data_IF_883041326691
#
_entry.id   IF_883041326691
#
_cell.length_a   1.000
_cell.length_b   1.000
_cell.length_c   1.000
_cell.angle_alpha   90.00
_cell.angle_beta   90.00
_cell.angle_gamma   90.00
#
_symmetry.space_group_name_H-M   'P 1'
#
loop_
_entity.id
_entity.type
_entity.pdbx_description
1 polymer ?
#
# COMPACT_ATOMS: atom_id res chain seq x y z
N UNK A 1 25.82 -28.96 6.25
CA UNK A 1 26.48 -27.54 6.19
C UNK A 1 25.58 -27.04 4.79
N UNK A 2 25.31 -25.67 4.57
CA UNK A 2 23.83 -24.64 4.77
C UNK A 2 23.55 -24.79 3.23
N UNK A 3 23.38 -25.14 2.55
CA UNK A 3 22.57 -25.22 1.01
C UNK A 3 21.85 -23.22 1.00
N UNK A 4 23.09 -22.25 0.63
CA UNK A 4 22.35 -20.56 0.53
C UNK A 4 21.22 -21.19 -0.85
N UNK A 5 19.91 -21.69 -0.59
CA UNK A 5 19.21 -21.60 -1.56
C UNK A 5 19.15 -19.97 -1.81
N UNK A 6 19.77 -19.71 -2.99
CA UNK A 6 19.64 -18.22 -3.49
C UNK A 6 17.98 -17.65 -3.88
N UNK A 7 17.67 -16.86 -3.17
CA UNK A 7 15.96 -16.13 -3.21
C UNK A 7 15.50 -16.25 -4.80
N UNK A 8 14.89 -16.52 -5.48
CA UNK A 8 14.51 -16.58 -7.05
C UNK A 8 14.04 -14.82 -6.55
N UNK A 9 14.86 -14.20 -7.51
CA UNK A 9 14.53 -12.58 -8.04
C UNK A 9 13.17 -13.17 -8.77
N UNK A 10 11.99 -12.12 -8.00
CA UNK A 10 10.73 -12.49 -7.62
C UNK A 10 10.59 -11.11 -8.71
N UNK A 11 11.04 -11.21 -10.08
CA UNK A 11 10.45 -10.44 -11.00
C UNK A 11 9.17 -10.29 -11.01
N UNK A 12 8.86 -8.44 -11.06
CA UNK A 12 7.48 -8.02 -11.13
C UNK A 12 6.81 -9.01 -12.00
N UNK A 13 6.41 -9.82 -11.96
CA UNK A 13 5.03 -10.93 -12.62
C UNK A 13 3.96 -9.86 -12.91
N UNK A 14 3.61 -8.92 -11.88
CA UNK A 14 2.01 -8.04 -12.03
C UNK A 14 2.65 -6.82 -12.68
N UNK A 15 1.71 -6.54 -13.52
CA UNK A 15 1.38 -4.87 -13.20
C UNK A 15 1.33 -4.28 -12.04
N UNK A 16 2.25 -2.65 -12.27
CA UNK A 16 2.39 -1.96 -11.33
C UNK A 16 1.68 -0.51 -11.49
N UNK A 17 0.72 -0.31 -10.81
CA UNK A 17 0.37 1.28 -10.68
C UNK A 17 0.63 2.09 -9.40
N UNK A 18 0.63 3.20 -9.52
CA UNK A 18 0.78 4.20 -8.76
C UNK A 18 -0.17 5.30 -8.83
N UNK A 19 -0.88 5.51 -7.51
CA UNK A 19 -1.81 6.37 -7.37
C UNK A 19 -1.21 7.60 -6.05
N UNK A 20 -1.64 8.72 -6.61
CA UNK A 20 -1.33 9.39 -5.14
C UNK A 20 -2.33 10.24 -4.42
N UNK A 21 -2.73 11.06 -3.15
CA UNK A 21 -2.80 11.80 -2.73
C UNK A 21 -2.80 13.28 -2.88
N UNK A 22 -3.66 13.98 -2.94
CA UNK A 22 -2.74 15.58 -3.46
C UNK A 22 -2.01 15.77 -2.24
N UNK A 23 -1.11 17.18 -2.49
CA UNK A 23 -0.66 17.56 -1.35
C UNK A 23 -1.20 18.67 -0.35
N UNK A 24 -1.15 18.46 1.14
CA UNK A 24 -1.77 19.19 1.71
C UNK A 24 -3.21 18.34 2.12
N UNK A 25 -2.88 17.20 1.60
CA UNK A 25 -4.61 16.38 1.54
C UNK A 25 -4.69 15.42 2.76
N UNK A 26 -5.55 14.89 3.18
CA UNK A 26 -5.92 13.76 4.39
C UNK A 26 -6.48 12.25 3.97
N UNK A 27 -6.14 11.52 4.63
CA UNK A 27 -6.60 10.26 4.21
C UNK A 27 -7.81 10.00 5.35
N UNK A 28 -9.00 10.10 4.76
CA UNK A 28 -9.95 10.38 4.83
C UNK A 28 -10.91 9.62 4.37
N UNK A 29 -12.62 9.84 4.67
CA UNK A 29 -13.46 9.40 3.85
C UNK A 29 -14.14 9.53 2.33
N UNK A 30 -13.49 11.06 2.36
CA UNK A 30 -13.32 11.54 0.63
C UNK A 30 -12.11 11.38 -0.11
N UNK A 31 -11.48 10.73 1.06
CA UNK A 31 -9.61 10.43 0.14
C UNK A 31 -10.09 9.11 -0.59
N UNK A 32 -10.79 8.07 0.59
CA UNK A 32 -10.92 6.48 0.40
C UNK A 32 -11.87 6.14 -1.00
N UNK A 33 -13.02 7.42 -1.05
CA UNK A 33 -13.95 7.74 -1.91
C UNK A 33 -13.13 8.30 -3.55
N UNK A 34 -12.12 8.44 -3.32
CA UNK A 34 -11.46 8.84 -5.14
C UNK A 34 -10.77 7.98 -5.32
N UNK A 35 -9.96 7.25 -4.10
CA UNK A 35 -9.28 5.85 -4.33
C UNK A 35 -9.59 4.85 -5.02
N UNK A 36 -11.15 4.93 -5.04
CA UNK A 36 -12.14 3.37 -4.88
C UNK A 36 -12.42 3.02 -6.82
N UNK A 37 -12.59 4.07 -7.50
CA UNK A 37 -12.87 4.19 -8.99
C UNK A 37 -11.19 3.56 -9.44
N UNK A 38 -9.55 4.20 -9.43
CA UNK A 38 -8.46 4.08 -9.30
C UNK A 38 -8.32 2.62 -9.05
N UNK A 39 -8.87 2.04 -7.81
CA UNK A 39 -8.05 0.84 -7.19
C UNK A 39 -9.08 -0.01 -7.94
N UNK A 40 -10.14 0.05 -8.37
CA UNK A 40 -10.90 -0.70 -8.94
C UNK A 40 -10.97 -1.13 -10.26
N UNK A 41 -10.32 -0.07 -11.07
CA UNK A 41 -9.95 -0.20 -12.47
C UNK A 41 -8.37 -0.99 -12.99
N UNK A 42 -7.82 -0.76 -11.64
CA UNK A 42 -6.46 -1.60 -11.71
C UNK A 42 -6.22 -2.89 -11.46
N UNK A 43 -7.60 -3.37 -10.21
CA UNK A 43 -7.73 -4.47 -10.24
C UNK A 43 -8.80 -5.77 -11.26
N UNK A 44 -8.71 -4.62 -12.19
CA UNK A 44 -9.64 -5.22 -13.36
C UNK A 44 -9.17 -6.56 -13.74
N UNK A 45 -7.86 -6.23 -14.77
CA UNK A 45 -7.02 -7.36 -15.20
C UNK A 45 -6.47 -8.45 -15.27
N UNK A 46 -6.54 -8.62 -13.15
CA UNK A 46 -6.15 -9.67 -12.89
C UNK A 46 -5.33 -8.87 -11.41
N UNK A 47 -4.07 -10.00 -10.70
CA UNK A 47 -3.49 -9.67 -10.06
C UNK A 47 -2.46 -8.09 -10.55
N UNK A 48 -2.14 -6.99 -9.50
CA UNK A 48 -1.54 -6.03 -9.29
C UNK A 48 -1.15 -5.68 -8.36
N UNK A 49 0.43 -4.99 -8.80
CA UNK A 49 0.79 -3.75 -7.42
C UNK A 49 0.14 -3.06 -7.31
N UNK A 50 -0.51 -2.28 -6.69
CA UNK A 50 -0.91 -0.58 -6.29
C UNK A 50 0.60 -0.17 -5.17
N UNK A 51 0.53 0.88 -5.76
CA UNK A 51 1.28 1.65 -4.68
C UNK A 51 0.90 3.00 -4.71
N UNK A 52 0.64 3.39 -3.19
CA UNK A 52 -0.05 4.30 -2.89
C UNK A 52 0.90 5.49 -2.42
N UNK A 53 0.87 6.69 -3.05
CA UNK A 53 1.58 7.85 -2.52
C UNK A 53 0.79 8.54 -1.45
N UNK A 54 1.68 8.30 -0.49
CA UNK A 54 0.86 9.77 0.96
C UNK A 54 1.76 10.50 0.68
N UNK A 55 2.90 10.49 0.52
CA UNK A 55 4.11 12.06 0.34
C UNK A 55 3.36 13.52 0.80
N UNK A 56 2.12 13.55 0.25
CA UNK A 56 0.97 14.78 0.35
C UNK A 56 0.37 14.82 1.51
N UNK A 57 0.14 14.03 2.18
CA UNK A 57 -0.53 13.76 3.38
C UNK A 57 -0.20 14.03 4.86
N UNK A 58 -1.41 15.17 5.18
CA UNK A 58 -0.73 16.01 6.62
C UNK A 58 -1.80 15.71 7.41
N UNK A 59 -2.84 15.10 7.47
CA UNK A 59 -3.81 14.37 8.08
C UNK A 59 -4.43 13.07 8.03
N UNK A 60 -4.94 12.87 8.95
CA UNK A 60 -5.55 11.36 9.08
C UNK A 60 -6.93 11.00 9.67
N UNK A 61 -8.00 10.53 9.41
CA UNK A 61 -9.37 10.10 10.11
C UNK A 61 -9.54 8.96 10.27
N UNK A 62 -10.25 8.16 11.27
CA UNK A 62 -10.35 6.64 11.76
C UNK A 62 -10.87 6.36 10.45
N UNK A 63 -11.82 6.91 9.29
CA UNK A 63 -12.19 6.64 8.50
C UNK A 63 -11.24 6.23 7.46
N UNK A 64 -10.85 7.33 7.14
CA UNK A 64 -9.07 7.02 6.49
C UNK A 64 -8.65 5.83 6.29
N UNK A 65 -8.53 5.67 7.67
CA UNK A 65 -7.62 4.22 7.70
C UNK A 65 -8.66 3.01 7.59
N UNK A 66 -9.99 2.73 8.30
CA UNK A 66 -10.68 1.88 8.12
C UNK A 66 -10.73 1.44 6.48
N UNK A 67 -10.96 3.10 5.64
CA UNK A 67 -11.20 2.47 3.95
C UNK A 67 -9.61 2.13 3.12
N UNK A 68 -9.06 2.41 4.06
CA UNK A 68 -7.40 2.11 3.11
C UNK A 68 -7.26 0.77 3.48
N UNK A 69 -7.78 0.05 4.96
CA UNK A 69 -7.50 -1.66 5.14
C UNK A 69 -9.04 -1.72 4.20
N UNK A 70 -9.61 -1.49 3.83
CA UNK A 70 -10.73 -2.42 3.05
C UNK A 70 -10.20 -2.20 1.58
N UNK A 71 -9.47 -1.14 1.09
CA UNK A 71 -8.72 -1.18 -0.22
C UNK A 71 -7.78 -2.36 0.10
N UNK A 72 -6.86 -2.35 0.77
CA UNK A 72 -5.86 -3.58 0.96
C UNK A 72 -6.64 -5.14 0.57
N UNK A 73 -7.41 -5.04 1.46
CA UNK A 73 -8.42 -6.14 1.58
C UNK A 73 -8.52 -6.52 0.01
N UNK A 74 -9.50 -5.21 -0.86
CA UNK A 74 -9.52 -5.71 -2.41
C UNK A 74 -8.80 -6.17 -3.20
N UNK A 75 -7.63 -5.29 -2.95
CA UNK A 75 -6.26 -5.79 -4.04
C UNK A 75 -5.56 -6.98 -3.32
N UNK A 76 -5.66 -7.48 -2.53
CA UNK A 76 -5.53 -8.68 -2.15
C UNK A 76 -6.19 -10.18 -2.43
N UNK A 77 -7.70 -9.75 -2.30
CA UNK A 77 -8.57 -10.33 -2.46
C UNK A 77 -8.65 -11.17 -4.46
N UNK A 78 -7.76 -10.15 -4.83
CA UNK A 78 -7.33 -10.33 -6.23
C UNK A 78 -6.32 -10.91 -6.46
N UNK A 79 -5.86 -11.75 -5.71
CA UNK A 79 -3.99 -11.76 -5.72
C UNK A 79 -3.17 -10.53 -5.80
N UNK A 80 -3.40 -9.65 -5.39
CA UNK A 80 -2.84 -8.38 -5.74
C UNK A 80 -2.33 -7.88 -4.12
N UNK A 81 -1.43 -6.56 -4.79
CA UNK A 81 -1.22 -6.17 -3.00
C UNK A 81 -1.23 -4.64 -3.46
N UNK A 82 -1.27 -3.85 -1.73
CA UNK A 82 -1.62 -2.64 -1.71
C UNK A 82 -0.51 -1.75 -0.61
N UNK A 83 0.44 -1.23 -1.36
CA UNK A 83 1.86 -1.24 -0.19
C UNK A 83 1.85 0.47 -0.36
N UNK A 84 1.79 1.47 0.81
CA UNK A 84 2.04 2.90 0.84
C UNK A 84 3.49 3.17 1.30
N UNK A 85 3.30 4.54 0.63
CA UNK A 85 4.94 4.43 0.31
C UNK A 85 4.84 6.73 0.49
N UNK A 86 6.11 6.94 1.34
CA UNK A 86 6.36 8.64 1.32
C UNK A 86 5.93 9.03 2.89
N UNK A 87 6.66 9.92 2.98
CA UNK A 87 7.14 10.50 4.47
C UNK A 87 6.16 11.22 4.97
N UNK A 88 5.19 10.72 5.51
CA UNK A 88 3.95 11.41 6.23
C UNK A 88 4.24 10.79 7.43
N UNK A 89 4.39 11.77 8.16
CA UNK A 89 4.26 11.97 9.87
C UNK A 89 2.47 11.44 10.56
N UNK A 90 1.98 12.03 9.30
CA UNK A 90 0.54 11.98 10.01
C UNK A 90 0.03 10.32 9.83
N UNK A 91 0.26 10.24 8.81
CA UNK A 91 0.30 8.26 8.33
C UNK A 91 1.01 7.31 9.30
N UNK A 92 2.68 7.76 9.24
CA UNK A 92 2.96 6.77 10.27
C UNK A 92 2.42 7.05 11.76
N UNK A 93 1.87 8.42 12.32
CA UNK A 93 1.57 8.12 13.63
C UNK A 93 0.44 7.26 13.82
N UNK A 94 -0.53 7.29 12.49
CA UNK A 94 -1.70 6.93 12.85
C UNK A 94 -1.21 5.17 12.41
N UNK A 95 -0.54 4.69 12.01
CA UNK A 95 0.00 3.41 11.82
C UNK A 95 0.18 2.45 13.21
N UNK A 96 1.40 3.37 13.84
CA UNK A 96 2.08 2.99 15.27
C UNK A 96 0.88 3.09 15.94
N UNK A 97 0.04 4.39 15.91
CA UNK A 97 -0.71 4.51 17.12
C UNK A 97 -2.17 2.72 17.21
N UNK A 98 -2.14 2.71 15.85
CA UNK A 98 -3.42 1.14 16.21
C UNK A 98 -2.75 -0.08 15.39
N UNK A 99 -1.29 0.16 15.81
CA UNK A 99 -0.47 -1.41 15.64
C UNK A 99 -0.66 -1.92 14.02
N UNK A 100 -0.81 -1.25 13.19
CA UNK A 100 -0.98 -2.03 11.94
C UNK A 100 -0.03 -1.92 11.58
N UNK A 101 1.64 -2.15 11.91
CA UNK A 101 2.59 -2.61 11.04
C UNK A 101 2.66 -4.15 10.82
N UNK A 102 1.78 -4.68 11.49
CA UNK A 102 1.84 -5.86 11.36
C UNK A 102 0.53 -6.29 9.59
N UNK A 103 -0.17 -5.11 9.82
CA UNK A 103 -0.96 -5.15 8.32
C UNK A 103 -1.16 -5.70 7.55
N UNK A 104 -0.10 -3.46 7.41
CA UNK A 104 0.66 -2.71 6.13
C UNK A 104 1.37 -1.78 6.72
N UNK A 105 2.72 -1.65 5.34
CA UNK A 105 4.01 -1.09 5.85
C UNK A 105 3.85 0.18 5.03
N UNK A 106 4.43 1.16 5.47
CA UNK A 106 4.54 2.35 5.07
C UNK A 106 6.26 2.14 4.20
N UNK A 107 6.46 2.71 2.79
CA UNK A 107 8.28 2.55 2.72
C UNK A 107 8.02 4.07 2.98
N UNK A 108 9.76 4.14 2.63
CA UNK A 108 10.65 5.51 2.59
C UNK A 108 9.58 6.24 1.11
N UNK A 109 9.62 5.17 0.00
CA UNK A 109 10.21 5.49 -0.78
C UNK A 109 9.34 4.65 -2.03
N UNK A 110 9.27 5.46 -3.35
CA UNK A 110 8.36 4.45 -4.23
C UNK A 110 9.05 3.03 -5.08
N UNK A 111 10.79 3.09 -5.34
CA UNK A 111 11.20 1.71 -5.12
C UNK A 111 11.33 1.08 -4.85
N UNK A 112 11.57 1.38 -2.87
CA UNK A 112 11.45 0.75 -1.76
C UNK A 112 9.81 -0.27 -1.41
N UNK A 113 9.30 0.74 -2.12
CA UNK A 113 7.31 0.08 -2.13
C UNK A 113 7.65 -0.88 -2.67
N UNK A 114 8.05 -0.88 -4.67
CA UNK A 114 8.01 -1.69 -5.71
C UNK A 114 9.06 -2.42 -5.57
N UNK A 115 10.24 -2.35 -4.64
CA UNK A 115 11.15 -3.78 -4.49
C UNK A 115 10.90 -4.74 -3.53
N UNK A 116 9.95 -4.46 -2.75
CA UNK A 116 9.63 -5.25 -1.78
C UNK A 116 9.07 -6.39 -1.69
N UNK A 117 8.47 -7.43 -2.46
CA UNK A 117 7.78 -8.59 -2.60
C UNK A 117 8.57 -9.74 -1.62
N UNK A 118 8.89 -8.91 0.00
CA UNK A 118 10.11 -10.11 0.37
C UNK A 118 8.93 -10.57 1.71
N UNK A 119 8.06 -11.85 1.53
CA UNK A 119 8.02 -12.64 2.26
C UNK A 119 7.58 -12.47 3.43
N UNK A 120 6.28 -13.44 3.91
CA UNK A 120 6.16 -13.74 5.32
C UNK A 120 5.10 -12.99 5.90
N UNK A 121 3.74 -13.05 5.90
CA UNK A 121 2.76 -13.57 6.88
C UNK A 121 2.48 -15.13 6.83
N UNK A 122 3.29 -15.34 8.44
CA UNK A 122 3.43 -16.72 8.46
C UNK A 122 2.46 -16.70 9.78
#
# INVERSE_FOLDING_TARGET
>A
MATIVSAPDLTLTHPVTSIGLPSGGRLDAAAVLSLRGPVATAVADGPVLVLLDVSGVDGVSPSGIAGLLDLLRVVRSRGGDLRIFGASTAVQHAFTALGLDAVARVYGGHDEARGLLASRAS
#
